data_IF_424926298104
#
_entry.id   IF_424926298104
#
_cell.length_a   1.000
_cell.length_b   1.000
_cell.length_c   1.000
_cell.angle_alpha   90.00
_cell.angle_beta   90.00
_cell.angle_gamma   90.00
#
_symmetry.space_group_name_H-M   'P 1'
#
loop_
_entity.id
_entity.type
_entity.pdbx_description
1 polymer ?
#
# COMPACT_ATOMS: atom_id res chain seq x y z
N UNK A 1 2.89 17.23 14.83
CA UNK A 1 3.40 15.73 15.65
C UNK A 1 2.69 15.02 14.48
N UNK A 2 3.53 13.96 13.52
CA UNK A 2 3.05 12.86 12.54
C UNK A 2 2.74 11.90 13.62
N UNK A 3 1.59 11.43 13.16
CA UNK A 3 1.59 9.73 13.86
C UNK A 3 2.34 9.23 13.09
N UNK A 4 2.70 7.80 14.26
CA UNK A 4 3.75 7.26 13.40
C UNK A 4 2.71 5.66 12.37
N UNK A 5 3.14 5.09 11.65
CA UNK A 5 2.17 3.81 11.29
C UNK A 5 2.94 2.95 11.84
N UNK A 6 1.80 1.71 12.49
CA UNK A 6 1.86 0.93 12.80
C UNK A 6 2.75 -0.32 12.54
N UNK A 7 2.70 -0.27 10.80
CA UNK A 7 3.16 -1.62 10.12
C UNK A 7 4.38 -1.14 9.19
N UNK A 8 5.09 0.02 9.62
CA UNK A 8 6.01 0.33 9.22
C UNK A 8 6.94 1.87 9.86
N UNK A 9 8.19 1.76 9.56
CA UNK A 9 8.99 2.68 10.18
C UNK A 9 8.78 4.34 9.50
N UNK A 10 7.66 4.77 8.99
CA UNK A 10 7.52 5.72 8.48
C UNK A 10 6.42 6.44 8.61
N UNK A 11 6.66 7.74 9.14
CA UNK A 11 5.58 8.80 9.82
C UNK A 11 4.08 8.85 8.54
N UNK A 12 2.86 8.99 8.93
CA UNK A 12 1.40 9.32 8.28
C UNK A 12 2.09 10.74 8.00
N UNK A 13 2.75 11.41 6.60
CA UNK A 13 2.10 12.33 5.83
C UNK A 13 0.94 12.32 5.48
N UNK A 14 0.38 11.75 4.86
CA UNK A 14 -1.28 12.00 4.53
C UNK A 14 -2.40 11.20 4.71
N UNK A 15 -3.18 10.90 4.88
CA UNK A 15 -4.13 9.90 4.92
C UNK A 15 -3.82 8.88 5.59
N UNK A 16 -4.81 7.78 6.72
CA UNK A 16 -4.06 7.22 7.88
C UNK A 16 -5.32 6.46 8.37
N UNK A 17 -5.83 4.89 7.76
CA UNK A 17 -6.44 4.32 8.85
C UNK A 17 -6.28 4.40 9.92
N UNK A 18 -7.03 4.87 11.08
CA UNK A 18 -6.46 5.04 12.36
C UNK A 18 -7.92 4.78 13.37
N UNK A 19 -7.56 4.45 14.80
CA UNK A 19 -8.43 4.52 15.74
C UNK A 19 -7.73 5.14 16.62
N UNK A 20 -8.53 6.24 17.05
CA UNK A 20 -8.39 7.20 18.17
C UNK A 20 -8.07 7.00 19.54
N UNK A 21 -8.84 5.68 20.09
CA UNK A 21 -8.74 5.00 21.25
C UNK A 21 -7.53 4.25 21.58
N UNK A 22 -7.21 3.38 19.85
CA UNK A 22 -6.24 2.59 20.57
C UNK A 22 -4.59 3.39 19.98
N UNK A 23 -4.50 4.56 20.03
CA UNK A 23 -3.80 5.56 18.56
C UNK A 23 -2.59 4.47 18.02
N UNK A 24 -3.82 4.05 17.80
CA UNK A 24 -3.14 2.78 16.31
C UNK A 24 -3.59 3.45 14.90
N UNK A 25 -2.40 3.69 13.98
CA UNK A 25 -2.44 4.13 12.50
C UNK A 25 -2.13 3.57 11.44
N UNK A 26 -2.37 3.41 10.48
CA UNK A 26 -1.82 3.01 9.33
C UNK A 26 -1.96 3.50 8.14
N UNK A 27 -0.61 3.61 7.12
CA UNK A 27 -1.19 4.10 6.10
C UNK A 27 -1.63 3.44 5.13
N UNK A 28 -2.79 3.85 4.35
CA UNK A 28 -3.61 2.91 3.56
C UNK A 28 -2.85 2.01 2.75
N UNK A 29 -1.55 1.98 2.17
CA UNK A 29 -0.95 0.94 1.32
C UNK A 29 -0.64 -0.21 2.63
N UNK A 30 -0.53 0.02 3.84
CA UNK A 30 -0.61 -1.05 4.76
C UNK A 30 -1.47 -1.84 5.48
N UNK A 31 -2.83 -0.76 5.29
CA UNK A 31 -3.96 -1.20 5.83
C UNK A 31 -4.21 -2.50 4.75
N UNK A 32 -4.24 -2.48 3.53
CA UNK A 32 -4.60 -3.34 2.48
C UNK A 32 -3.42 -4.33 1.94
N UNK A 33 -2.68 -4.82 2.60
CA UNK A 33 -1.82 -5.96 2.92
C UNK A 33 -2.53 -7.22 2.75
N UNK A 34 -2.39 -7.74 1.65
CA UNK A 34 -3.18 -9.16 2.04
C UNK A 34 -2.78 -9.85 3.23
N UNK A 35 -3.38 -10.73 3.86
CA UNK A 35 -3.15 -11.88 5.20
C UNK A 35 -1.89 -12.73 4.58
N UNK A 36 -2.17 -13.01 3.30
CA UNK A 36 -1.10 -14.33 2.57
C UNK A 36 -0.86 -14.26 0.99
N UNK A 37 0.38 -14.23 0.83
CA UNK A 37 0.85 -14.19 -0.42
C UNK A 37 1.32 -15.46 -1.29
N UNK A 38 0.93 -15.64 -2.31
CA UNK A 38 1.86 -17.19 -2.62
C UNK A 38 3.11 -16.62 -3.14
N UNK A 39 4.16 -17.16 -2.78
CA UNK A 39 5.25 -17.31 -3.72
C UNK A 39 5.66 -17.15 -5.69
N UNK A 40 6.19 -16.99 -6.08
CA UNK A 40 5.67 -17.50 -8.07
C UNK A 40 6.39 -18.41 -8.09
N UNK A 41 7.04 -19.11 -6.87
CA UNK A 41 7.73 -20.93 -7.30
C UNK A 41 7.46 -21.63 -6.74
N UNK A 42 7.07 -20.81 -5.76
CA UNK A 42 6.33 -22.46 -4.32
C UNK A 42 4.37 -21.57 -4.21
N UNK A 43 3.70 -22.09 -4.51
CA UNK A 43 2.08 -22.09 -4.44
C UNK A 43 1.60 -22.64 -2.98
N UNK A 44 2.00 -23.86 -2.67
CA UNK A 44 1.89 -24.63 -1.57
C UNK A 44 2.29 -24.28 -0.10
N UNK A 45 3.53 -22.97 -0.13
CA UNK A 45 3.86 -22.60 1.15
C UNK A 45 4.04 -20.95 1.17
N UNK A 46 3.01 -19.99 1.32
CA UNK A 46 2.30 -18.50 1.08
C UNK A 46 3.20 -18.16 2.23
N UNK A 47 3.66 -16.80 2.06
CA UNK A 47 4.42 -15.93 2.21
C UNK A 47 2.93 -15.35 3.64
N UNK A 48 3.12 -15.84 5.05
CA UNK A 48 2.09 -15.01 5.79
C UNK A 48 2.47 -13.95 6.54
N UNK A 49 1.78 -12.52 6.99
CA UNK A 49 2.09 -11.23 7.02
C UNK A 49 1.99 -11.57 8.53
N UNK A 50 3.13 -11.01 9.00
CA UNK A 50 3.43 -11.06 10.45
C UNK A 50 3.02 -9.92 11.11
N UNK A 51 2.02 -9.82 11.95
CA UNK A 51 1.57 -8.65 12.64
C UNK A 51 2.71 -8.51 14.02
N UNK A 52 3.40 -7.12 13.87
CA UNK A 52 4.46 -7.27 14.61
C UNK A 52 3.61 -6.07 15.41
N UNK A 53 5.00 -5.91 16.86
CA UNK A 53 5.85 -6.31 17.10
C UNK A 53 5.77 -7.51 17.87
N UNK A 54 7.35 -8.80 17.43
CA UNK A 54 7.28 -9.97 18.00
C UNK A 54 8.17 -9.66 19.35
N UNK A 55 7.68 -10.16 20.64
CA UNK A 55 8.55 -9.44 21.46
C UNK A 55 9.89 -10.67 22.12
N UNK A 56 9.46 -12.09 21.39
CA UNK A 56 10.13 -13.17 21.68
C UNK A 56 11.25 -14.08 20.34
N UNK A 57 11.05 -13.27 19.32
CA UNK A 57 11.76 -13.74 18.23
C UNK A 57 13.24 -13.03 18.43
N UNK A 58 13.97 -14.21 18.77
CA UNK A 58 15.38 -13.76 18.59
C UNK A 58 16.16 -14.35 17.02
N UNK A 59 15.18 -14.61 15.82
CA UNK A 59 16.35 -14.48 14.90
C UNK A 59 16.40 -13.31 14.03
N UNK A 60 17.15 -12.92 13.41
CA UNK A 60 17.29 -12.58 12.46
C UNK A 60 16.41 -12.47 10.94
N UNK A 61 15.61 -11.67 10.65
CA UNK A 61 14.82 -11.45 9.62
C UNK A 61 15.97 -11.50 8.62
N UNK A 62 16.21 -11.52 7.43
CA UNK A 62 16.71 -11.16 5.78
C UNK A 62 15.44 -11.60 4.71
N UNK A 63 15.41 -10.33 4.45
CA UNK A 63 14.33 -10.43 3.19
C UNK A 63 15.17 -10.82 1.91
N UNK A 64 14.39 -11.88 1.34
CA UNK A 64 14.94 -12.89 0.54
C UNK A 64 15.24 -12.02 -0.96
N UNK A 65 14.54 -10.62 -0.74
CA UNK A 65 14.24 -10.21 -2.24
C UNK A 65 15.65 -8.76 -2.27
N UNK A 66 15.53 -8.25 -1.29
CA UNK A 66 16.55 -7.18 -0.88
C UNK A 66 17.78 -7.56 -0.21
N UNK A 67 17.66 -8.46 0.81
CA UNK A 67 18.78 -8.89 1.57
C UNK A 67 18.83 -8.05 2.46
N UNK A 68 18.30 -7.17 2.72
CA UNK A 68 18.45 -6.66 3.84
C UNK A 68 17.42 -7.10 5.28
N UNK A 69 18.21 -6.58 6.07
CA UNK A 69 17.82 -7.16 8.12
C UNK A 69 15.92 -6.68 7.69
N UNK A 70 15.18 -7.23 8.37
CA UNK A 70 13.60 -6.58 8.46
C UNK A 70 13.88 -6.34 10.10
N UNK A 71 13.27 -5.08 10.78
CA UNK A 71 13.42 -5.11 11.86
C UNK A 71 11.38 -5.58 12.63
N UNK A 72 12.15 -6.49 13.50
CA UNK A 72 10.77 -7.39 13.67
C UNK A 72 9.64 -6.32 14.13
N UNK A 73 10.06 -5.44 14.70
CA UNK A 73 8.88 -4.13 15.07
C UNK A 73 8.17 -4.03 14.09
N UNK A 74 8.02 -3.87 12.74
CA UNK A 74 7.39 -3.96 11.46
C UNK A 74 7.05 -4.82 10.88
N UNK A 75 5.69 -4.76 10.19
CA UNK A 75 4.78 -6.07 10.08
C UNK A 75 5.84 -6.00 8.67
N UNK A 76 5.81 -7.20 8.26
CA UNK A 76 6.44 -8.41 7.68
C UNK A 76 6.22 -9.44 7.10
N UNK A 77 6.38 -10.26 6.04
CA UNK A 77 6.13 -11.52 5.85
C UNK A 77 7.02 -12.98 6.05
N UNK A 78 6.06 -13.89 6.68
CA UNK A 78 7.28 -15.15 6.59
C UNK A 78 6.50 -16.31 6.08
N UNK A 79 7.48 -17.33 5.54
CA UNK A 79 6.56 -18.70 5.23
C UNK A 79 7.52 -19.31 6.65
N UNK A 80 6.40 -20.21 6.93
CA UNK A 80 7.05 -21.06 8.48
C UNK A 80 7.63 -22.45 7.89
N UNK A 81 7.00 -23.08 6.59
CA UNK A 81 7.54 -24.15 5.40
C UNK A 81 8.94 -24.03 5.30
N UNK A 82 9.11 -22.47 4.78
CA UNK A 82 10.29 -22.60 3.67
C UNK A 82 11.74 -21.84 4.76
N UNK A 83 10.92 -21.44 6.05
CA UNK A 83 12.07 -20.26 6.77
C UNK A 83 12.41 -19.12 5.84
N UNK A 84 11.45 -18.65 4.98
CA UNK A 84 12.04 -17.38 4.10
C UNK A 84 11.29 -16.48 4.88
N UNK A 85 11.31 -15.03 4.80
CA UNK A 85 10.91 -13.82 5.27
C UNK A 85 11.31 -12.75 3.92
N UNK A 86 10.13 -11.89 4.12
CA UNK A 86 10.38 -10.67 2.90
C UNK A 86 9.53 -9.08 3.38
N UNK A 87 10.21 -8.39 3.73
CA UNK A 87 9.85 -6.81 3.82
C UNK A 87 8.32 -7.14 3.30
N UNK A 88 7.23 -5.84 3.60
CA UNK A 88 6.22 -5.64 2.83
C UNK A 88 6.52 -4.62 1.82
N UNK A 89 7.45 -3.75 1.93
CA UNK A 89 7.48 -3.13 1.18
C UNK A 89 7.99 -3.70 -0.35
N UNK A 90 8.95 -4.95 -0.27
CA UNK A 90 9.38 -5.61 -1.60
C UNK A 90 8.36 -6.47 -2.18
N UNK A 91 7.61 -7.12 -0.73
CA UNK A 91 6.40 -7.20 -2.01
C UNK A 91 5.33 -6.43 -2.27
N UNK A 92 4.96 -5.36 -2.16
CA UNK A 92 4.10 -4.03 -2.94
C UNK A 92 4.99 -4.29 -3.81
N UNK A 93 5.83 -4.38 -4.47
CA UNK A 93 6.86 -3.64 -5.36
C UNK A 93 6.47 -5.02 -6.55
N UNK A 94 6.32 -6.18 -5.91
CA UNK A 94 6.73 -7.25 -6.59
C UNK A 94 4.98 -7.87 -7.34
N UNK A 95 4.19 -7.33 -6.80
CA UNK A 95 2.94 -7.39 -6.86
C UNK A 95 2.59 -6.14 -7.98
N UNK A 96 2.25 -6.82 -9.36
CA UNK A 96 1.40 -5.60 -10.23
C UNK A 96 -0.03 -6.01 -9.73
N UNK A 97 -0.35 -6.56 -9.40
CA UNK A 97 -1.60 -7.14 -8.73
C UNK A 97 -2.26 -6.56 -7.39
N UNK A 98 -2.41 -5.62 -7.06
CA UNK A 98 -3.41 -5.37 -6.42
C UNK A 98 -4.76 -5.14 -6.53
N UNK A 99 -5.06 -6.30 -6.74
CA UNK A 99 -6.65 -7.28 -7.60
C UNK A 99 -7.52 -7.18 -6.86
N UNK A 100 -7.88 -6.63 -5.34
CA UNK A 100 -8.47 -7.62 -4.23
C UNK A 100 -8.90 -5.71 -3.45
N UNK A 101 -8.66 -4.64 -3.90
CA UNK A 101 -9.48 -3.49 -3.03
C UNK A 101 -10.71 -3.64 -4.04
N UNK A 102 -11.43 -3.40 -2.89
CA UNK A 102 -13.13 -3.46 -3.18
C UNK A 102 -13.24 -1.88 -3.70
N UNK A 103 -13.93 -2.23 -5.28
CA UNK A 103 -13.85 -0.55 -5.85
C UNK A 103 -15.17 -0.54 -5.39
N UNK A 104 -15.76 0.90 -5.04
CA UNK A 104 -16.80 1.54 -4.74
C UNK A 104 -16.80 1.87 -3.16
N UNK A 105 -15.32 2.32 -2.70
CA UNK A 105 -14.84 2.47 -1.00
C UNK A 105 -15.23 4.72 -1.83
N UNK A 106 -16.07 5.40 -1.20
CA UNK A 106 -16.21 6.75 -0.92
C UNK A 106 -15.02 7.37 -0.11
N UNK A 107 -14.62 8.05 -0.22
CA UNK A 107 -13.56 9.06 0.68
C UNK A 107 -14.34 10.52 0.68
N UNK A 108 -14.84 11.38 1.35
CA UNK A 108 -14.73 12.48 1.79
C UNK A 108 -13.57 13.06 2.15
N UNK A 109 -12.93 14.18 1.21
CA UNK A 109 -11.80 14.77 1.82
C UNK A 109 -12.70 16.50 1.81
N UNK A 110 -11.86 16.88 2.87
CA UNK A 110 -12.00 18.12 3.15
C UNK A 110 -12.19 19.20 2.53
N UNK A 111 -10.63 19.23 1.54
CA UNK A 111 -10.73 19.64 0.28
C UNK A 111 -11.64 19.80 -0.55
N UNK A 112 -12.14 18.73 -0.84
CA UNK A 112 -13.50 18.75 -2.05
C UNK A 112 -14.93 17.72 -1.54
N UNK A 113 -15.91 18.65 -1.70
CA UNK A 113 -16.96 18.24 -0.80
C UNK A 113 -17.51 17.35 -1.58
N UNK A 114 -17.31 16.45 -2.59
CA UNK A 114 -17.68 15.33 -3.04
C UNK A 114 -16.84 14.12 -2.92
N UNK A 115 -17.26 13.26 -2.31
CA UNK A 115 -16.54 11.65 -2.06
C UNK A 115 -15.82 11.18 -3.32
N UNK A 116 -14.89 10.75 -3.28
CA UNK A 116 -13.97 10.42 -4.30
C UNK A 116 -13.95 8.91 -4.08
N UNK A 117 -14.25 7.91 -5.46
CA UNK A 117 -14.08 6.51 -5.40
C UNK A 117 -12.83 6.30 -5.82
N UNK A 118 -12.49 4.92 -5.06
CA UNK A 118 -11.27 4.21 -5.80
C UNK A 118 -11.43 3.90 -6.26
N UNK A 119 -10.54 4.00 -7.73
CA UNK A 119 -10.60 2.84 -9.32
C UNK A 119 -9.65 2.55 -9.41
N UNK A 120 -9.42 1.49 -9.79
CA UNK A 120 -8.32 0.82 -10.53
C UNK A 120 -8.31 1.00 -12.09
N UNK A 121 -7.59 1.06 -12.85
CA UNK A 121 -7.06 1.54 -14.20
C UNK A 121 -7.25 0.32 -15.18
N UNK A 122 -6.97 -0.63 -14.64
CA UNK A 122 -6.84 -2.32 -15.41
C UNK A 122 -8.18 -2.26 -16.48
N UNK A 123 -7.77 -1.47 -17.65
CA UNK A 123 -8.28 -1.49 -18.59
C UNK A 123 -7.86 0.03 -19.66
N UNK A 124 -8.23 -0.74 -21.34
CA UNK A 124 -7.98 0.40 -22.38
C UNK A 124 -8.83 1.61 -22.14
N UNK A 125 -9.76 2.20 -21.23
CA UNK A 125 -10.29 2.91 -20.79
C UNK A 125 -9.84 4.22 -20.14
N UNK A 126 -8.69 4.28 -19.40
CA UNK A 126 -7.65 5.06 -19.14
C UNK A 126 -6.48 5.76 -18.99
N UNK A 127 -5.97 4.99 -20.24
CA UNK A 127 -4.93 5.24 -20.64
C UNK A 127 -4.35 6.64 -21.15
N UNK A 128 -5.39 7.86 -20.76
CA UNK A 128 -4.96 8.59 -21.24
C UNK A 128 -5.70 10.46 -20.55
N UNK A 129 -6.18 9.54 -18.96
CA UNK A 129 -6.36 10.50 -18.12
C UNK A 129 -5.29 10.90 -16.94
N UNK A 130 -5.00 12.18 -16.53
CA UNK A 130 -4.23 12.54 -16.17
C UNK A 130 -4.61 13.26 -14.87
N UNK A 131 -4.16 13.53 -14.00
CA UNK A 131 -3.91 13.89 -12.62
C UNK A 131 -4.26 15.07 -12.70
N UNK A 132 -5.42 15.56 -11.81
CA UNK A 132 -5.67 17.26 -11.77
C UNK A 132 -4.79 17.86 -11.14
N UNK A 133 -4.08 17.05 -10.41
CA UNK A 133 -3.55 17.84 -9.37
C UNK A 133 -1.62 18.05 -10.23
N UNK A 134 -1.34 17.09 -10.37
CA UNK A 134 0.21 17.18 -11.43
C UNK A 134 0.24 17.23 -12.65
N UNK A 135 -0.87 16.93 -13.48
CA UNK A 135 -1.51 17.20 -14.75
C UNK A 135 -0.15 15.44 -15.44
N UNK A 136 0.43 14.65 -14.98
CA UNK A 136 1.23 13.60 -14.99
C UNK A 136 -0.13 12.41 -15.67
N UNK A 137 0.20 11.74 -16.50
CA UNK A 137 -0.79 10.46 -16.68
C UNK A 137 -1.09 9.54 -15.28
N UNK A 138 -2.28 8.91 -14.88
CA UNK A 138 -2.40 8.19 -14.06
C UNK A 138 -1.94 6.44 -14.26
N UNK A 139 -2.19 6.33 -15.53
CA UNK A 139 -1.87 4.98 -15.83
C UNK A 139 0.18 4.76 -15.82
N UNK A 140 0.96 6.25 -16.00
CA UNK A 140 2.11 5.55 -15.49
C UNK A 140 2.86 5.36 -14.39
N UNK A 141 3.57 4.05 -14.70
CA UNK A 141 4.16 4.20 -12.90
C UNK A 141 5.03 4.84 -12.47
N UNK A 142 5.23 5.76 -11.02
CA UNK A 142 5.50 6.65 -10.42
C UNK A 142 6.90 6.24 -9.80
N UNK A 143 7.76 7.60 -9.38
CA UNK A 143 8.47 6.77 -8.21
C UNK A 143 8.20 8.06 -7.70
N UNK A 144 8.03 8.15 -6.09
CA UNK A 144 7.40 8.69 -5.16
C UNK A 144 8.13 8.54 -4.08
N UNK A 145 8.92 9.50 -3.28
CA UNK A 145 9.62 8.96 -1.62
C UNK A 145 10.61 7.55 -1.78
N UNK A 146 11.01 7.13 -2.46
CA UNK A 146 11.51 5.81 -2.50
C UNK A 146 10.50 4.61 -3.09
N UNK A 147 9.44 5.04 -3.72
CA UNK A 147 8.31 3.75 -3.70
C UNK A 147 8.28 3.76 -5.25
N UNK A 148 7.97 2.58 -5.42
CA UNK A 148 7.25 2.55 -7.45
C UNK A 148 6.31 2.22 -7.08
N UNK A 149 5.01 3.54 -7.30
CA UNK A 149 3.74 3.31 -7.39
C UNK A 149 3.51 2.73 -8.57
N UNK A 150 2.49 1.46 -8.63
CA UNK A 150 1.95 1.14 -9.98
C UNK A 150 0.80 2.24 -10.83
N UNK A 151 1.30 2.67 -12.35
CA UNK A 151 -0.14 3.84 -12.28
C UNK A 151 -1.43 3.12 -13.10
N UNK A 152 -1.60 2.15 -12.30
CA UNK A 152 -3.03 1.48 -12.61
C UNK A 152 -3.60 1.64 -11.59
N UNK A 153 -4.08 3.02 -10.38
CA UNK A 153 -4.41 3.47 -9.48
C UNK A 153 -4.82 4.41 -9.35
N UNK A 154 -6.09 4.79 -9.45
CA UNK A 154 -6.49 6.70 -9.05
C UNK A 154 -7.90 7.28 -7.75
N UNK A 155 -7.78 8.04 -7.62
CA UNK A 155 -9.07 8.69 -6.95
C UNK A 155 -9.96 9.26 -7.69
N UNK A 156 -11.29 8.69 -8.47
CA UNK A 156 -12.40 9.37 -9.53
C UNK A 156 -13.07 10.06 -8.41
N UNK A 157 -13.51 11.04 -8.90
CA UNK A 157 -14.83 11.97 -8.45
C UNK A 157 -16.25 11.69 -9.24
N UNK A 158 -16.98 11.32 -9.05
CA UNK A 158 -17.99 10.65 -10.14
C UNK A 158 -19.06 11.72 -10.72
N UNK A 159 -19.02 13.39 -9.85
CA UNK A 159 -19.95 14.42 -10.09
C UNK A 159 -19.04 14.90 -10.54
N UNK A 160 -17.79 15.61 -10.36
CA UNK A 160 -16.57 16.61 -10.27
C UNK A 160 -16.21 15.85 -12.29
N UNK A 161 -15.83 14.93 -12.09
CA UNK A 161 -14.97 13.96 -13.47
C UNK A 161 -13.67 14.27 -12.59
N UNK A 162 -13.34 14.68 -11.68
CA UNK A 162 -12.16 15.07 -11.23
C UNK A 162 -11.20 13.49 -11.11
N UNK A 163 -9.68 13.53 -11.47
CA UNK A 163 -8.74 12.20 -11.24
C UNK A 163 -7.65 12.44 -10.56
N UNK A 164 -7.24 11.74 -9.61
CA UNK A 164 -5.97 12.12 -8.64
C UNK A 164 -5.18 11.20 -8.72
N UNK A 165 -3.85 11.26 -8.76
CA UNK A 165 -3.11 10.02 -8.07
C UNK A 165 -3.15 9.36 -6.78
N UNK A 166 -2.73 8.20 -6.41
CA UNK A 166 -2.87 8.19 -4.67
C UNK A 166 -1.75 8.98 -3.60
N UNK A 167 -0.40 9.49 -4.90
CA UNK A 167 0.16 10.23 -3.94
C UNK A 167 0.12 11.79 -4.50
N UNK A 168 -0.96 11.93 -5.32
CA UNK A 168 -1.01 13.71 -5.70
C UNK A 168 -2.73 13.65 -4.66
N UNK A 169 -2.97 13.23 -3.53
CA UNK A 169 -4.30 14.13 -3.30
C UNK A 169 -3.83 14.49 -2.18
N UNK A 170 -3.42 16.27 -2.56
CA UNK A 170 -3.22 17.55 -1.55
C UNK A 170 -4.43 18.84 -1.46
N UNK A 171 -4.92 19.40 -0.66
CA UNK A 171 -5.85 20.22 -0.65
C UNK A 171 -4.99 21.13 -1.75
#
# INVERSE_FOLDING_TARGET
MTAGCAACDRCIEMFAFGCDICNFNLHYTCAVLPDAIKHRYDEYHPFTLIYAPIKDGSNEYICEFCEEEIDPKWWFYHCIHCDQSACAKCICTERKEVDNIKQGSTYNFDSHSHGLVYVQTTGKSFDRSRCDCCHTPIGSSRFFEGRYFTGDIGFKCEQCNIMLHLDCPHP
#
